data_IF_223224501396
#
_entry.id   IF_223224501396
#
_cell.length_a   1.000
_cell.length_b   1.000
_cell.length_c   1.000
_cell.angle_alpha   90.00
_cell.angle_beta   90.00
_cell.angle_gamma   90.00
#
_symmetry.space_group_name_H-M   'P 1'
#
loop_
_entity.id
_entity.type
_entity.pdbx_description
1 polymer ?
#
# COMPACT_ATOMS: atom_id res chain seq x y z
N UNK A 1 34.34 -9.39 -43.64
CA UNK A 1 33.44 -8.62 -44.28
C UNK A 1 32.41 -8.30 -43.85
N UNK A 2 32.29 -7.15 -43.84
CA UNK A 2 32.26 -5.86 -44.51
C UNK A 2 33.04 -4.68 -43.79
N UNK A 3 33.97 -4.03 -43.82
CA UNK A 3 34.52 -2.97 -44.11
C UNK A 3 33.97 -1.23 -43.83
N UNK A 4 34.22 -0.86 -42.71
CA UNK A 4 34.09 0.32 -42.93
C UNK A 4 34.55 1.12 -43.91
N UNK A 5 34.44 2.49 -44.39
CA UNK A 5 34.93 3.58 -43.88
C UNK A 5 34.48 5.14 -44.02
N UNK A 6 35.44 5.61 -42.95
CA UNK A 6 35.79 7.30 -43.17
C UNK A 6 34.77 8.14 -42.60
N UNK A 7 35.57 8.78 -41.22
CA UNK A 7 35.82 9.69 -40.58
C UNK A 7 36.32 10.63 -41.53
N UNK A 8 35.58 11.97 -41.67
CA UNK A 8 35.80 12.98 -42.45
C UNK A 8 37.01 13.80 -41.31
N UNK A 9 38.19 13.60 -40.88
CA UNK A 9 39.01 14.38 -40.43
C UNK A 9 39.28 15.52 -41.24
N UNK A 10 38.73 16.81 -41.53
CA UNK A 10 39.47 17.72 -42.34
C UNK A 10 40.61 18.72 -41.55
N UNK A 11 41.74 18.60 -42.36
CA UNK A 11 42.69 19.29 -42.28
C UNK A 11 42.45 21.05 -41.99
N UNK A 12 43.05 21.52 -41.57
CA UNK A 12 43.24 23.13 -41.95
C UNK A 12 44.90 23.40 -41.42
N UNK A 13 45.56 23.81 -42.70
CA UNK A 13 46.74 24.11 -42.38
C UNK A 13 47.53 25.16 -41.62
N UNK A 14 48.65 24.96 -41.33
CA UNK A 14 49.13 26.06 -40.65
C UNK A 14 49.62 26.69 -40.95
N UNK A 15 49.42 28.21 -41.21
CA UNK A 15 50.02 29.75 -41.54
C UNK A 15 50.26 30.15 -40.70
N UNK A 16 51.82 30.34 -40.90
CA UNK A 16 52.98 31.12 -39.99
C UNK A 16 52.68 32.42 -40.45
N UNK A 17 52.48 33.16 -39.83
CA UNK A 17 52.83 34.71 -39.92
C UNK A 17 53.08 35.32 -38.72
N UNK A 18 54.21 36.67 -39.39
CA UNK A 18 55.37 37.21 -38.47
C UNK A 18 54.40 38.28 -37.83
N UNK A 19 54.98 38.43 -36.33
CA UNK A 19 54.51 39.63 -35.53
C UNK A 19 54.52 40.99 -36.11
N UNK A 20 54.50 41.79 -36.19
CA UNK A 20 54.54 43.45 -36.05
C UNK A 20 53.45 44.17 -34.98
N UNK A 21 53.85 44.60 -34.06
CA UNK A 21 52.60 44.76 -33.14
C UNK A 21 52.41 46.41 -33.71
N UNK A 22 51.23 47.19 -33.29
CA UNK A 22 50.77 48.16 -32.86
C UNK A 22 50.13 48.08 -31.73
N UNK A 23 50.12 48.66 -30.19
CA UNK A 23 49.34 48.93 -29.61
C UNK A 23 48.35 49.93 -29.51
N UNK A 24 46.95 49.19 -29.41
CA UNK A 24 45.79 50.00 -29.09
C UNK A 24 45.10 48.97 -27.91
N UNK A 25 45.71 49.70 -26.89
CA UNK A 25 44.03 50.17 -25.96
C UNK A 25 42.88 49.59 -26.35
N UNK A 26 42.65 49.10 -24.73
CA UNK A 26 41.17 48.88 -24.06
C UNK A 26 40.02 48.21 -25.22
N UNK A 27 39.79 46.85 -24.36
CA UNK A 27 38.73 45.99 -25.18
C UNK A 27 38.42 45.92 -23.09
N UNK A 28 37.54 46.45 -22.85
CA UNK A 28 36.88 45.86 -21.23
C UNK A 28 36.35 44.89 -21.63
N UNK A 29 36.28 43.46 -20.63
CA UNK A 29 34.95 42.90 -20.42
C UNK A 29 33.86 43.58 -20.62
N UNK A 30 32.51 43.36 -21.73
CA UNK A 30 31.59 44.12 -21.37
C UNK A 30 31.33 43.39 -19.92
N UNK A 31 30.04 44.58 -19.35
CA UNK A 31 29.80 43.59 -18.67
C UNK A 31 28.89 42.40 -18.27
N UNK A 32 29.17 41.27 -17.12
CA UNK A 32 28.40 40.04 -17.67
C UNK A 32 26.55 40.67 -17.42
N UNK A 33 26.15 40.50 -18.04
CA UNK A 33 23.95 40.48 -17.86
C UNK A 33 23.92 40.84 -16.45
N UNK A 34 23.93 41.72 -15.62
CA UNK A 34 23.71 41.89 -14.41
C UNK A 34 22.05 42.61 -14.65
N UNK A 35 21.42 42.24 -14.36
CA UNK A 35 19.78 42.16 -14.68
C UNK A 35 19.72 43.96 -14.16
N UNK A 36 19.43 44.80 -15.61
CA UNK A 36 18.93 46.32 -14.83
C UNK A 36 17.43 46.27 -13.97
N UNK A 37 17.67 47.18 -12.82
CA UNK A 37 16.96 47.02 -11.75
C UNK A 37 15.24 47.65 -12.17
N UNK A 38 15.21 48.43 -13.13
CA UNK A 38 13.92 48.53 -13.87
C UNK A 38 12.92 47.93 -14.41
N UNK A 39 13.35 46.68 -14.83
CA UNK A 39 12.13 45.61 -15.55
C UNK A 39 11.14 44.76 -15.01
N UNK A 40 10.72 44.22 -15.26
CA UNK A 40 9.61 43.08 -14.83
C UNK A 40 10.35 41.75 -14.30
N UNK A 41 10.15 41.10 -13.51
CA UNK A 41 10.74 39.71 -13.21
C UNK A 41 11.33 38.58 -14.31
N UNK A 42 11.81 38.12 -14.53
CA UNK A 42 12.51 36.95 -15.24
C UNK A 42 12.22 35.61 -14.76
N UNK A 43 11.33 34.62 -14.94
CA UNK A 43 11.62 33.34 -14.62
C UNK A 43 12.58 32.36 -15.40
N UNK A 44 13.88 32.09 -15.33
CA UNK A 44 14.88 31.63 -15.64
C UNK A 44 14.51 29.98 -15.52
N UNK A 45 13.80 29.46 -14.27
CA UNK A 45 12.81 28.03 -14.29
C UNK A 45 12.40 27.97 -13.49
N UNK A 46 11.44 26.73 -13.71
CA UNK A 46 10.58 26.45 -12.51
C UNK A 46 10.01 25.05 -12.66
N UNK A 47 10.91 24.28 -11.64
CA UNK A 47 11.01 22.92 -12.06
C UNK A 47 10.58 22.07 -10.61
N UNK A 48 10.52 20.94 -11.00
CA UNK A 48 10.41 19.35 -9.77
C UNK A 48 11.65 18.88 -9.49
N UNK A 49 12.04 18.44 -8.41
CA UNK A 49 13.53 17.55 -8.54
C UNK A 49 13.10 16.21 -8.77
N UNK A 50 11.88 15.73 -9.24
CA UNK A 50 11.78 14.21 -9.64
C UNK A 50 12.36 14.61 -11.10
N UNK A 51 12.25 13.24 -11.59
CA UNK A 51 12.48 12.84 -13.05
C UNK A 51 11.60 12.77 -13.67
N UNK A 52 11.70 13.65 -14.53
CA UNK A 52 10.49 13.64 -15.41
C UNK A 52 9.12 14.41 -15.01
N UNK A 53 9.32 14.88 -14.10
CA UNK A 53 8.27 15.36 -13.15
C UNK A 53 7.01 14.56 -12.63
N UNK A 54 7.37 13.30 -12.69
CA UNK A 54 6.42 12.02 -11.91
C UNK A 54 6.94 11.99 -10.75
N UNK A 55 5.77 11.79 -10.20
CA UNK A 55 5.68 11.26 -8.37
C UNK A 55 4.79 10.23 -8.08
N UNK A 56 5.27 9.25 -7.66
CA UNK A 56 3.92 8.19 -7.13
C UNK A 56 3.06 9.02 -6.42
N UNK A 57 2.04 8.51 -6.15
CA UNK A 57 1.06 9.00 -5.08
C UNK A 57 1.74 9.09 -3.53
N UNK A 58 1.36 9.75 -3.46
CA UNK A 58 2.21 10.21 -1.25
C UNK A 58 3.51 10.20 -1.71
N UNK A 59 4.18 10.16 -2.76
CA UNK A 59 5.36 10.51 -1.93
C UNK A 59 5.85 12.09 -2.33
N UNK A 60 7.23 12.69 -1.39
CA UNK A 60 7.43 13.86 -1.40
C UNK A 60 8.30 14.38 -2.72
N UNK A 61 8.17 15.55 -3.49
CA UNK A 61 8.65 16.09 -4.91
C UNK A 61 9.21 17.62 -3.82
N UNK A 62 9.98 18.05 -4.86
CA UNK A 62 10.56 19.18 -4.26
C UNK A 62 10.38 20.15 -5.65
N UNK A 63 9.98 21.13 -5.56
CA UNK A 63 9.53 22.28 -6.25
C UNK A 63 10.51 23.01 -6.52
N UNK A 64 11.01 23.92 -7.27
CA UNK A 64 12.24 24.69 -7.37
C UNK A 64 12.50 25.80 -8.42
N UNK A 65 12.85 26.91 -7.96
CA UNK A 65 12.38 28.20 -8.67
C UNK A 65 13.54 28.76 -8.62
N UNK A 66 13.66 29.26 -10.14
CA UNK A 66 14.89 31.10 -10.36
C UNK A 66 13.93 32.02 -10.96
N UNK A 67 13.44 33.36 -10.22
CA UNK A 67 13.04 34.64 -10.84
C UNK A 67 13.58 35.64 -10.46
N UNK A 68 14.44 35.88 -11.20
CA UNK A 68 15.43 37.04 -11.35
C UNK A 68 14.76 38.51 -11.34
N UNK A 69 15.11 39.61 -10.20
CA UNK A 69 14.32 40.60 -10.42
C UNK A 69 12.99 40.48 -9.59
N UNK A 70 12.54 39.06 -8.72
CA UNK A 70 11.34 38.90 -8.14
C UNK A 70 11.22 40.06 -6.52
N UNK A 71 11.25 40.16 -6.27
CA UNK A 71 10.57 40.70 -4.95
C UNK A 71 9.53 40.04 -4.13
N UNK A 72 8.60 39.34 -4.89
CA UNK A 72 7.71 38.80 -4.41
C UNK A 72 7.64 37.31 -4.72
N UNK A 73 7.41 36.06 -4.80
CA UNK A 73 6.87 34.91 -5.14
C UNK A 73 5.72 34.12 -4.52
N UNK A 74 4.66 33.93 -5.37
CA UNK A 74 3.61 33.04 -4.70
C UNK A 74 3.61 31.65 -5.48
N UNK A 75 2.54 30.44 -5.06
CA UNK A 75 2.87 29.00 -6.14
C UNK A 75 1.26 28.57 -5.81
N UNK A 76 0.58 28.55 -6.63
CA UNK A 76 -0.99 28.16 -6.89
C UNK A 76 -0.57 26.48 -6.71
N UNK A 77 -1.61 25.66 -6.10
CA UNK A 77 -1.70 25.67 -5.20
C UNK A 77 -1.12 26.15 -3.70
N UNK A 78 -1.69 26.33 -2.73
CA UNK A 78 -0.29 27.11 -2.01
C UNK A 78 0.36 25.87 -1.28
N UNK A 79 1.55 26.94 -1.31
CA UNK A 79 2.57 25.14 -0.56
C UNK A 79 3.13 26.36 0.66
N UNK A 80 4.38 25.79 1.50
CA UNK A 80 5.37 26.40 2.35
C UNK A 80 6.58 26.45 1.21
N UNK A 81 6.59 27.80 0.88
CA UNK A 81 7.77 28.55 0.91
C UNK A 81 9.29 28.69 1.36
N UNK A 82 9.86 27.82 0.99
CA UNK A 82 11.43 28.21 1.24
C UNK A 82 12.48 28.70 0.55
N UNK A 83 13.61 29.90 1.10
CA UNK A 83 14.62 30.61 0.63
C UNK A 83 13.32 31.93 0.62
N UNK A 84 14.36 32.96 -0.83
CA UNK A 84 13.85 33.89 -1.32
C UNK A 84 12.84 34.43 -1.94
N UNK A 85 11.88 35.13 -2.79
CA UNK A 85 11.30 35.32 -3.90
C UNK A 85 11.89 35.15 -5.23
N UNK A 86 13.35 35.74 -5.39
CA UNK A 86 14.32 35.04 -6.48
C UNK A 86 14.77 33.75 -6.56
N UNK A 87 14.96 33.41 -5.35
CA UNK A 87 15.89 31.81 -5.35
C UNK A 87 14.79 31.03 -4.35
N UNK A 88 14.20 30.13 -4.57
CA UNK A 88 13.20 29.40 -3.65
C UNK A 88 12.59 27.82 -3.69
N UNK A 89 12.82 27.22 -2.54
CA UNK A 89 11.95 25.94 -2.94
C UNK A 89 10.90 25.11 -2.12
N UNK A 90 9.92 24.27 -2.71
CA UNK A 90 9.00 23.96 -1.74
C UNK A 90 8.95 22.68 -1.45
N UNK A 91 8.11 21.86 -0.52
CA UNK A 91 8.26 20.41 -0.29
C UNK A 91 6.88 20.52 -0.68
N UNK A 92 6.35 19.63 -1.63
CA UNK A 92 4.99 18.82 -1.86
C UNK A 92 4.58 17.90 -1.87
N UNK A 93 3.22 17.57 -1.41
CA UNK A 93 3.10 15.84 -1.55
C UNK A 93 1.86 15.81 -2.52
N UNK A 94 1.39 15.88 -3.68
CA UNK A 94 0.73 15.93 -4.21
C UNK A 94 -0.46 14.27 -4.29
N UNK A 95 -1.73 14.49 -4.31
CA UNK A 95 -2.44 13.11 -4.54
C UNK A 95 -2.90 12.91 -6.02
N UNK A 96 -2.73 14.11 -6.28
CA UNK A 96 -3.64 14.00 -7.78
C UNK A 96 -2.42 14.69 -8.67
N UNK A 97 -2.48 14.89 -9.81
CA UNK A 97 -1.45 14.89 -10.91
C UNK A 97 -2.37 16.26 -10.88
N UNK A 98 -1.41 17.85 -10.62
CA UNK A 98 -1.71 18.88 -9.94
C UNK A 98 -0.99 19.96 -10.91
N UNK A 99 -1.34 20.74 -11.98
CA UNK A 99 -0.77 22.27 -12.26
C UNK A 99 0.02 23.01 -11.39
N UNK A 100 0.79 23.83 -11.15
CA UNK A 100 1.40 24.25 -10.19
C UNK A 100 1.62 25.92 -11.04
N UNK A 101 1.61 27.00 -10.49
CA UNK A 101 1.60 27.84 -11.31
C UNK A 101 2.38 29.06 -10.11
N UNK A 102 3.47 29.27 -10.50
CA UNK A 102 4.84 30.42 -10.25
C UNK A 102 4.49 31.94 -10.75
N UNK A 103 3.87 32.45 -9.36
CA UNK A 103 3.92 33.88 -9.65
C UNK A 103 4.81 35.19 -9.20
N UNK A 104 5.74 35.68 -10.10
CA UNK A 104 6.98 36.33 -9.45
C UNK A 104 6.60 37.55 -9.74
N UNK A 105 6.69 38.24 -9.10
CA UNK A 105 6.21 40.28 -8.87
C UNK A 105 7.54 40.51 -8.05
N UNK A 106 7.47 42.34 -9.26
CA UNK A 106 8.08 43.06 -8.35
C UNK A 106 7.09 44.73 -8.76
N UNK A 107 7.80 45.82 -8.18
CA UNK A 107 7.48 47.18 -8.45
C UNK A 107 6.44 47.50 -10.36
N UNK A 108 7.45 46.78 -11.17
CA UNK A 108 7.97 47.01 -12.49
C UNK A 108 6.44 45.84 -12.97
N UNK A 109 6.20 44.62 -12.36
CA UNK A 109 5.21 43.97 -13.18
C UNK A 109 5.32 42.42 -12.94
N UNK A 110 4.46 41.77 -12.96
CA UNK A 110 4.38 40.10 -13.02
C UNK A 110 4.16 39.67 -13.67
N UNK A 111 5.06 38.16 -13.70
CA UNK A 111 5.32 37.05 -14.53
C UNK A 111 4.98 36.10 -13.91
N UNK A 112 4.47 34.90 -14.70
CA UNK A 112 4.01 34.04 -13.94
C UNK A 112 4.35 32.23 -14.95
N UNK A 113 4.79 31.04 -14.57
CA UNK A 113 5.45 29.78 -15.45
C UNK A 113 4.51 28.78 -14.58
N UNK A 114 3.66 27.83 -15.65
CA UNK A 114 3.15 26.47 -15.09
C UNK A 114 3.92 25.31 -15.01
N UNK A 115 3.92 24.62 -13.97
CA UNK A 115 4.28 23.18 -14.10
C UNK A 115 3.49 22.00 -13.78
N UNK A 116 3.77 20.86 -14.47
CA UNK A 116 2.22 20.06 -14.93
C UNK A 116 3.37 18.94 -13.50
N UNK A 117 3.27 18.09 -12.64
CA UNK A 117 3.46 17.71 -12.01
C UNK A 117 2.23 16.63 -11.99
N UNK A 118 2.80 15.09 -12.41
CA UNK A 118 2.17 14.01 -13.02
C UNK A 118 2.14 13.40 -11.60
N UNK A 119 1.21 12.40 -11.30
CA UNK A 119 1.19 11.39 -10.09
C UNK A 119 0.74 10.34 -11.28
N UNK A 120 1.55 9.30 -10.58
CA UNK A 120 1.12 7.96 -10.66
C UNK A 120 1.02 7.52 -10.02
N UNK A 121 -0.20 5.85 -9.76
CA UNK A 121 -0.66 5.33 -8.82
C UNK A 121 0.28 3.71 -8.91
N UNK A 122 -0.03 3.28 -8.14
CA UNK A 122 0.46 1.74 -7.96
C UNK A 122 -0.31 0.89 -9.26
N UNK A 123 0.45 0.07 -9.79
CA UNK A 123 -0.65 -0.93 -10.45
C UNK A 123 -1.89 -1.46 -9.41
N UNK A 124 -2.89 -1.77 -10.47
CA UNK A 124 -3.87 -2.44 -9.23
C UNK A 124 -5.60 -1.89 -9.66
N UNK A 125 -6.22 -2.38 -8.77
CA UNK A 125 -7.85 -2.11 -8.91
C UNK A 125 -8.35 -1.47 -7.56
N UNK A 126 -8.23 -0.29 -7.63
CA UNK A 126 -8.85 0.60 -6.51
C UNK A 126 -10.13 0.43 -6.31
N UNK A 127 -10.66 0.19 -4.67
CA UNK A 127 -11.89 -0.03 -4.77
C UNK A 127 -12.65 1.29 -3.85
N UNK A 128 -13.51 1.86 -3.40
CA UNK A 128 -14.24 2.91 -2.64
C UNK A 128 -15.55 2.93 -2.94
N UNK A 129 -16.23 1.81 -1.87
CA UNK A 129 -17.61 1.23 -1.25
C UNK A 129 -18.54 2.77 -0.78
N UNK A 130 -18.07 3.66 -1.03
CA UNK A 130 -19.00 4.95 -0.95
C UNK A 130 -18.93 6.03 -2.06
N UNK A 131 -17.65 6.16 -2.72
CA UNK A 131 -17.44 6.60 -3.73
C UNK A 131 -17.43 6.53 -4.77
N UNK A 132 -16.75 4.87 -5.38
CA UNK A 132 -16.59 4.08 -6.13
C UNK A 132 -17.78 3.97 -7.01
N UNK A 133 -17.63 3.76 -8.37
CA UNK A 133 -18.71 3.59 -9.30
C UNK A 133 -18.61 2.22 -10.34
N UNK A 134 -18.90 1.33 -10.41
CA UNK A 134 -18.22 0.44 -10.99
C UNK A 134 -18.58 -0.29 -12.45
N UNK A 135 -18.86 1.34 -13.07
CA UNK A 135 -18.41 1.66 -14.74
C UNK A 135 -16.88 2.31 -14.60
N UNK A 136 -16.17 2.58 -13.42
CA UNK A 136 -15.29 2.91 -13.88
C UNK A 136 -14.03 1.64 -13.61
N UNK A 137 -12.90 2.10 -14.40
CA UNK A 137 -11.63 0.91 -14.93
C UNK A 137 -10.85 0.71 -12.98
N UNK A 138 -11.24 1.75 -12.13
CA UNK A 138 -10.60 0.83 -10.83
C UNK A 138 -8.97 1.24 -11.21
N UNK A 139 -8.87 1.94 -12.08
CA UNK A 139 -6.78 2.13 -12.08
C UNK A 139 -6.37 3.32 -11.57
N UNK A 140 -7.40 4.12 -10.99
CA UNK A 140 -7.27 5.52 -10.21
C UNK A 140 -8.05 5.22 -8.81
N UNK A 141 -7.83 5.92 -7.92
CA UNK A 141 -8.36 6.42 -6.55
C UNK A 141 -10.02 7.13 -6.58
N UNK A 142 -9.38 7.93 -7.83
CA UNK A 142 -10.64 9.15 -8.67
C UNK A 142 -11.76 8.20 -9.17
N UNK A 143 -10.85 7.33 -9.96
CA UNK A 143 -12.16 6.41 -10.82
C UNK A 143 -12.27 4.88 -10.16
N UNK A 144 -11.94 4.84 -9.15
CA UNK A 144 -12.32 3.62 -8.70
C UNK A 144 -13.75 2.74 -8.75
N UNK A 145 -13.78 1.28 -8.33
CA UNK A 145 -14.67 0.97 -8.19
C UNK A 145 -15.28 0.82 -7.23
N UNK A 146 -17.12 0.40 -7.62
CA UNK A 146 -17.84 0.57 -6.22
C UNK A 146 -17.67 -0.86 -5.02
N UNK A 147 -17.64 -2.21 -5.84
CA UNK A 147 -17.82 -3.37 -5.54
C UNK A 147 -16.59 -4.04 -5.32
N UNK A 148 -16.45 -4.71 -4.05
CA UNK A 148 -15.15 -6.26 -4.21
C UNK A 148 -15.22 -7.20 -5.31
N UNK A 149 -16.76 -7.69 -5.77
CA UNK A 149 -16.94 -8.45 -6.44
C UNK A 149 -16.62 -8.15 -7.86
N UNK A 150 -16.57 -6.60 -8.39
CA UNK A 150 -16.08 -6.13 -9.36
C UNK A 150 -14.57 -5.49 -9.38
N UNK A 151 -13.88 -5.86 -8.56
CA UNK A 151 -12.74 -5.90 -8.18
C UNK A 151 -12.09 -7.31 -8.57
N UNK A 152 -12.46 -8.11 -7.78
CA UNK A 152 -12.11 -9.38 -8.03
C UNK A 152 -12.31 -9.92 -9.39
N UNK A 153 -13.31 -10.25 -9.98
CA UNK A 153 -14.02 -10.12 -11.29
C UNK A 153 -12.45 -9.70 -12.44
N UNK A 154 -12.00 -8.69 -11.74
CA UNK A 154 -10.84 -7.57 -12.73
C UNK A 154 -9.28 -8.33 -12.69
N UNK A 155 -9.20 -9.02 -11.62
CA UNK A 155 -7.82 -9.23 -10.87
C UNK A 155 -7.52 -11.08 -11.20
N UNK A 156 -8.95 -11.29 -11.74
CA UNK A 156 -8.84 -12.82 -12.30
C UNK A 156 -7.44 -13.68 -12.96
N UNK A 157 -7.03 -12.67 -13.15
CA UNK A 157 -4.90 -13.12 -14.14
C UNK A 157 -3.81 -13.35 -12.91
N UNK A 158 -4.49 -12.53 -11.84
CA UNK A 158 -3.41 -12.23 -10.68
C UNK A 158 -3.66 -10.39 -10.33
N UNK A 159 -2.92 -10.18 -9.25
CA UNK A 159 -2.71 -8.69 -9.30
C UNK A 159 -2.82 -7.88 -7.88
N UNK A 160 -3.10 -6.72 -7.82
CA UNK A 160 -3.46 -5.83 -6.54
C UNK A 160 -4.78 -5.38 -6.44
N UNK A 161 -5.35 -5.60 -5.52
CA UNK A 161 -6.69 -4.96 -4.82
C UNK A 161 -5.88 -3.76 -3.71
N UNK A 162 -6.59 -2.84 -3.89
CA UNK A 162 -6.82 -1.42 -2.78
C UNK A 162 -7.64 -0.92 -2.39
N UNK A 163 -7.95 -0.68 -1.34
CA UNK A 163 -9.35 -0.72 -0.39
C UNK A 163 -9.24 0.30 -0.11
N UNK A 164 -10.16 0.87 -0.33
CA UNK A 164 -10.23 2.71 0.64
C UNK A 164 -11.27 2.08 1.90
N UNK A 165 -10.86 2.77 3.13
CA UNK A 165 -11.40 2.56 4.42
C UNK A 165 -12.77 2.47 4.26
N UNK A 166 -13.50 2.08 5.02
CA UNK A 166 -15.05 1.56 4.80
C UNK A 166 -15.86 0.03 5.08
N UNK A 167 -16.87 0.29 4.97
CA UNK A 167 -17.61 -1.17 5.56
C UNK A 167 -17.72 -2.03 4.18
N UNK A 168 -17.38 -3.58 3.75
CA UNK A 168 -17.63 -4.00 2.80
C UNK A 168 -18.16 -5.46 3.39
N UNK A 169 -19.64 -5.28 2.34
CA UNK A 169 -20.52 -6.46 2.46
C UNK A 169 -20.53 -7.62 1.97
N UNK A 170 -19.46 -7.82 1.31
CA UNK A 170 -19.06 -8.68 0.16
C UNK A 170 -17.92 -9.50 0.85
N UNK A 171 -17.94 -11.06 1.08
CA UNK A 171 -16.42 -11.71 1.38
C UNK A 171 -15.62 -11.53 0.43
N UNK A 172 -13.92 -11.31 0.62
CA UNK A 172 -13.21 -11.92 -0.55
C UNK A 172 -13.02 -13.34 -0.54
N UNK A 173 -13.18 -13.37 -1.77
CA UNK A 173 -13.21 -15.00 -2.41
C UNK A 173 -11.85 -14.87 -3.59
N UNK A 174 -11.01 -15.38 -3.38
CA UNK A 174 -9.86 -15.33 -3.87
C UNK A 174 -9.63 -17.22 -4.49
N UNK A 175 -9.60 -17.67 -5.27
CA UNK A 175 -9.75 -18.84 -5.97
C UNK A 175 -8.83 -19.20 -7.21
N UNK A 176 -7.54 -20.04 -7.26
CA UNK A 176 -6.65 -19.95 -8.30
C UNK A 176 -5.64 -18.89 -8.69
N UNK A 177 -5.97 -17.51 -8.60
CA UNK A 177 -5.50 -16.32 -8.76
C UNK A 177 -4.36 -16.19 -7.59
N UNK A 178 -2.75 -15.28 -8.13
CA UNK A 178 -2.31 -14.59 -7.07
C UNK A 178 -3.20 -13.04 -6.80
N UNK A 179 -3.47 -13.31 -5.97
CA UNK A 179 -4.24 -11.71 -6.01
C UNK A 179 -3.91 -11.56 -4.09
N UNK A 180 -3.37 -10.19 -4.50
CA UNK A 180 -3.05 -9.46 -3.10
C UNK A 180 -3.77 -8.31 -2.77
N UNK A 181 -4.30 -8.30 -1.44
CA UNK A 181 -5.42 -7.05 -0.90
C UNK A 181 -5.07 -6.30 -0.06
N UNK A 182 -4.98 -5.07 -0.01
CA UNK A 182 -4.34 -3.51 0.54
C UNK A 182 -5.45 -3.38 0.93
N UNK A 183 -5.86 -3.24 2.30
CA UNK A 183 -6.85 -2.19 3.08
C UNK A 183 -5.79 -0.96 3.90
N UNK A 184 -6.62 -0.66 4.33
CA UNK A 184 -6.35 1.06 5.12
C UNK A 184 -4.95 1.26 6.23
N UNK A 185 -4.59 2.67 6.53
CA UNK A 185 -3.58 2.66 6.78
C UNK A 185 -2.00 2.38 6.35
N UNK A 186 -2.12 2.96 5.53
CA UNK A 186 -0.67 3.48 4.95
C UNK A 186 -0.94 4.72 4.69
N UNK A 187 0.29 5.56 5.20
CA UNK A 187 0.35 7.38 5.07
C UNK A 187 0.35 7.37 3.51
N UNK A 188 0.58 6.81 2.61
CA UNK A 188 0.12 6.66 1.11
C UNK A 188 -1.04 6.48 0.75
N UNK A 189 -2.00 6.16 1.45
CA UNK A 189 -3.43 5.63 1.41
C UNK A 189 -3.46 6.72 0.50
N UNK A 190 -4.35 6.03 -1.14
CA UNK A 190 -4.75 6.57 -2.50
C UNK A 190 -5.95 7.44 -2.20
N UNK A 191 -6.54 7.58 -1.39
CA UNK A 191 -7.79 8.00 -1.22
C UNK A 191 -7.79 9.24 -0.12
N UNK A 192 -7.52 11.03 -1.13
CA UNK A 192 -7.58 11.97 -0.01
C UNK A 192 -9.07 12.23 0.26
N UNK A 193 -9.44 12.92 1.15
CA UNK A 193 -10.67 13.70 1.14
C UNK A 193 -11.72 13.60 2.58
N UNK A 194 -10.87 12.42 2.71
CA UNK A 194 -12.24 12.08 3.75
C UNK A 194 -11.98 12.50 5.77
N UNK A 195 -13.19 12.05 6.08
CA UNK A 195 -13.01 12.61 7.81
C UNK A 195 -12.65 11.54 8.42
N UNK A 196 -11.41 12.22 9.67
CA UNK A 196 -11.32 11.00 10.24
C UNK A 196 -11.42 9.61 11.05
N UNK A 197 -12.74 9.59 10.96
CA UNK A 197 -13.08 8.28 11.88
C UNK A 197 -12.92 7.06 10.48
N UNK A 198 -13.17 7.22 9.09
CA UNK A 198 -13.43 5.88 8.62
C UNK A 198 -12.07 5.16 7.67
N UNK A 199 -11.08 5.58 8.70
CA UNK A 199 -9.78 4.62 8.38
C UNK A 199 -9.77 2.85 8.36
N UNK A 200 -10.71 2.63 8.85
CA UNK A 200 -10.80 0.45 9.13
C UNK A 200 -11.47 0.26 7.90
N UNK A 201 -10.86 -0.37 6.99
CA UNK A 201 -11.24 -1.69 5.84
C UNK A 201 -11.84 -2.71 7.01
N UNK A 202 -12.91 -2.54 6.75
CA UNK A 202 -13.60 -3.88 7.18
C UNK A 202 -14.66 -4.40 6.35
N UNK A 203 -14.42 -6.13 6.20
CA UNK A 203 -14.70 -7.10 5.80
C UNK A 203 -15.75 -7.48 6.68
N UNK A 204 -17.25 -7.17 6.44
CA UNK A 204 -18.22 -7.99 7.17
C UNK A 204 -19.08 -8.62 6.35
N UNK A 205 -18.86 -9.46 5.44
CA UNK A 205 -19.91 -10.19 4.47
C UNK A 205 -21.16 -10.46 5.33
N UNK A 206 -22.75 -10.22 4.75
CA UNK A 206 -23.91 -10.47 5.44
C UNK A 206 -24.44 -12.46 5.64
N UNK A 207 -23.54 -13.02 4.94
CA UNK A 207 -23.15 -14.18 5.07
C UNK A 207 -21.71 -14.67 4.07
N UNK A 208 -20.99 -16.51 4.66
CA UNK A 208 -19.98 -17.16 4.26
C UNK A 208 -19.14 -16.03 5.23
N UNK A 209 -17.64 -16.86 5.05
CA UNK A 209 -16.43 -16.34 5.31
C UNK A 209 -15.84 -15.25 4.53
N UNK A 210 -15.56 -14.22 5.48
CA UNK A 210 -15.17 -12.61 5.52
C UNK A 210 -13.92 -12.88 4.43
N UNK A 211 -12.95 -14.11 4.61
CA UNK A 211 -11.47 -13.93 3.60
C UNK A 211 -11.71 -16.04 3.03
N UNK A 212 -11.76 -16.21 2.44
CA UNK A 212 -11.49 -17.43 1.46
C UNK A 212 -10.40 -17.60 0.68
N UNK A 213 -9.57 -17.94 0.87
CA UNK A 213 -8.31 -18.50 -0.03
C UNK A 213 -8.39 -19.70 -0.35
N UNK A 214 -8.64 -19.86 -1.82
CA UNK A 214 -8.19 -21.73 -2.05
C UNK A 214 -7.52 -21.54 -3.47
N UNK A 215 -6.70 -23.06 -3.98
CA UNK A 215 -6.11 -23.96 -4.78
C UNK A 215 -5.40 -22.59 -5.57
N UNK A 216 -4.41 -21.77 -4.72
CA UNK A 216 -3.24 -20.63 -5.70
C UNK A 216 -1.87 -21.45 -5.26
N UNK A 217 -1.59 -20.79 -6.66
CA UNK A 217 0.33 -20.88 -6.64
C UNK A 217 0.54 -19.62 -6.10
N UNK A 218 1.74 -19.88 -5.23
CA UNK A 218 2.69 -18.62 -4.71
C UNK A 218 1.67 -18.15 -3.48
N UNK A 219 2.69 -16.89 -3.32
CA UNK A 219 2.15 -16.32 -1.70
C UNK A 219 1.44 -14.93 -2.13
N UNK A 220 0.30 -14.88 -1.60
CA UNK A 220 -0.69 -13.55 -1.57
C UNK A 220 -0.17 -12.94 -0.16
N UNK A 221 0.13 -11.60 -0.78
CA UNK A 221 -0.28 -10.50 0.79
C UNK A 221 -1.59 -10.18 1.09
N UNK A 222 -2.05 -10.17 2.42
CA UNK A 222 -3.42 -9.91 2.72
C UNK A 222 -2.71 -8.72 3.24
N UNK A 223 -3.35 -7.25 3.69
CA UNK A 223 -2.66 -6.38 4.81
C UNK A 223 -3.67 -5.43 5.09
N UNK A 224 -4.10 -5.08 6.43
CA UNK A 224 -4.61 -4.21 6.73
C UNK A 224 -5.93 -3.62 6.81
N UNK A 225 -6.18 -5.02 7.04
CA UNK A 225 -8.12 -5.65 6.79
C UNK A 225 -8.46 -5.96 8.48
N UNK A 226 -9.87 -5.53 8.77
CA UNK A 226 -10.06 -6.21 9.89
C UNK A 226 -11.63 -7.00 9.20
N UNK A 227 -11.35 -8.00 9.44
CA UNK A 227 -12.28 -9.69 9.05
C UNK A 227 -13.46 -9.61 10.38
N UNK A 228 -14.62 -9.28 10.08
CA UNK A 228 -15.76 -8.95 11.34
C UNK A 228 -16.63 -10.37 10.60
N UNK A 229 -16.36 -11.45 10.93
CA UNK A 229 -17.55 -12.33 11.68
C UNK A 229 -18.39 -12.88 12.84
N UNK A 230 -18.48 -11.53 13.19
CA UNK A 230 -19.73 -11.64 14.40
C UNK A 230 -21.16 -11.72 13.81
N UNK A 231 -21.49 -12.60 14.99
CA UNK A 231 -22.68 -12.94 14.41
C UNK A 231 -23.22 -13.83 13.38
N UNK A 232 -22.26 -14.23 12.56
CA UNK A 232 -22.39 -14.85 11.32
C UNK A 232 -22.61 -16.15 11.54
N UNK A 233 -22.54 -17.05 10.49
CA UNK A 233 -22.18 -18.82 10.31
C UNK A 233 -20.95 -19.09 10.42
N UNK A 234 -20.03 -18.19 10.70
CA UNK A 234 -19.01 -18.25 9.61
C UNK A 234 -17.66 -18.54 10.67
N UNK A 235 -16.18 -19.04 10.24
CA UNK A 235 -14.78 -18.90 10.31
C UNK A 235 -14.71 -17.37 9.84
N UNK A 236 -13.80 -16.82 10.24
CA UNK A 236 -12.75 -15.46 10.20
C UNK A 236 -11.93 -15.61 8.79
N UNK A 237 -11.49 -16.27 8.36
CA UNK A 237 -11.01 -17.09 7.42
C UNK A 237 -10.71 -18.32 6.90
N UNK A 238 -10.56 -18.85 5.71
CA UNK A 238 -10.42 -20.12 5.63
C UNK A 238 -9.21 -20.10 4.33
N UNK A 239 -8.06 -20.45 4.33
CA UNK A 239 -7.07 -21.00 3.99
C UNK A 239 -6.81 -22.32 3.33
N UNK A 240 -7.17 -22.78 1.99
CA UNK A 240 -7.04 -24.11 1.59
C UNK A 240 -6.44 -24.51 0.53
N UNK A 241 -5.56 -25.57 0.81
CA UNK A 241 -4.46 -25.34 -0.76
C UNK A 241 -3.91 -24.26 -0.95
N UNK A 242 -3.17 -23.21 -0.03
CA UNK A 242 -3.02 -21.83 -0.63
C UNK A 242 -1.81 -21.12 0.62
N UNK A 243 -0.90 -20.60 0.42
CA UNK A 243 -0.10 -20.08 0.81
C UNK A 243 -0.73 -18.49 0.96
N UNK A 244 -0.46 -17.93 2.45
CA UNK A 244 -0.78 -16.50 2.45
C UNK A 244 -0.11 -15.61 3.55
N UNK A 245 0.47 -14.41 3.19
CA UNK A 245 0.78 -13.45 4.32
C UNK A 245 -0.43 -13.17 4.43
N UNK A 246 -0.29 -12.94 6.13
CA UNK A 246 -1.40 -11.74 6.97
C UNK A 246 -0.62 -10.77 7.25
N UNK A 247 -1.00 -9.29 7.12
CA UNK A 247 0.13 -8.38 8.04
C UNK A 247 -0.88 -7.25 8.47
N UNK A 248 -0.82 -7.13 9.38
CA UNK A 248 -1.80 -5.65 10.68
C UNK A 248 -2.78 -6.35 10.33
N UNK A 249 -3.52 -7.55 10.51
CA UNK A 249 -5.48 -7.65 10.16
C UNK A 249 -5.56 -8.10 11.28
N UNK A 250 -6.92 -8.08 11.30
CA UNK A 250 -7.79 -8.51 13.09
C UNK A 250 -8.84 -9.69 11.67
N UNK A 251 -8.89 -10.73 12.36
CA UNK A 251 -9.91 -11.54 12.48
C UNK A 251 -10.83 -11.68 14.00
N UNK A 252 -11.96 -11.38 13.82
CA UNK A 252 -13.11 -11.64 15.14
C UNK A 252 -13.95 -12.11 14.97
N UNK A 253 -14.15 -13.62 15.04
CA UNK A 253 -15.27 -14.02 15.47
C UNK A 253 -16.20 -14.53 16.63
N UNK A 254 -16.30 -13.47 17.30
CA UNK A 254 -16.78 -13.58 18.90
C UNK A 254 -18.43 -13.58 18.73
N UNK A 255 -19.30 -14.14 19.63
CA UNK A 255 -20.87 -14.28 19.25
C UNK A 255 -20.95 -15.05 17.92
N UNK A 256 -20.52 -15.29 17.42
CA UNK A 256 -21.48 -16.34 15.83
C UNK A 256 -21.31 -17.92 16.94
N UNK A 257 -23.11 -17.37 16.98
CA UNK A 257 -23.49 -18.58 17.86
C UNK A 257 -24.29 -19.37 16.99
N UNK A 258 -24.26 -19.15 15.63
CA UNK A 258 -25.23 -19.62 14.26
C UNK A 258 -24.83 -20.83 13.39
N UNK A 259 -23.58 -21.44 14.01
CA UNK A 259 -23.29 -22.67 13.38
C UNK A 259 -23.68 -24.32 13.70
N UNK A 260 -24.81 -24.68 13.09
CA UNK A 260 -24.95 -26.30 13.17
C UNK A 260 -23.72 -27.50 12.55
N UNK A 261 -23.03 -26.94 12.24
CA UNK A 261 -22.03 -27.76 11.82
C UNK A 261 -20.60 -27.45 11.81
N UNK A 262 -20.31 -26.27 12.92
CA UNK A 262 -18.65 -25.80 12.66
C UNK A 262 -18.36 -25.13 13.97
N UNK A 263 -17.44 -25.31 14.97
CA UNK A 263 -17.27 -24.13 15.76
C UNK A 263 -16.30 -22.82 15.01
N UNK A 264 -17.37 -22.12 15.39
CA UNK A 264 -16.35 -20.69 14.93
C UNK A 264 -14.85 -20.31 15.70
N UNK A 265 -14.43 -20.38 14.08
CA UNK A 265 -12.73 -20.16 14.16
C UNK A 265 -12.09 -19.21 13.62
N UNK A 266 -11.36 -18.39 14.06
CA UNK A 266 -10.79 -17.00 13.59
C UNK A 266 -10.16 -17.28 12.81
N UNK A 267 -9.37 -18.56 12.34
CA UNK A 267 -8.46 -19.02 11.67
C UNK A 267 -8.35 -20.06 10.97
N UNK A 268 -9.16 -21.06 9.94
CA UNK A 268 -9.08 -22.09 9.60
C UNK A 268 -7.89 -22.22 8.39
N UNK A 269 -6.97 -22.80 8.66
CA UNK A 269 -6.01 -23.69 7.52
C UNK A 269 -6.16 -25.09 7.49
N UNK A 270 -6.41 -25.48 5.92
CA UNK A 270 -6.60 -27.12 5.61
C UNK A 270 -6.10 -26.98 4.83
N UNK A 271 -5.45 -28.30 4.17
CA UNK A 271 -4.69 -29.21 3.25
C UNK A 271 -5.35 -30.22 2.76
N UNK A 272 -5.65 -30.60 1.44
CA UNK A 272 -6.24 -31.77 1.07
C UNK A 272 -5.52 -32.05 -0.45
N UNK A 273 -5.20 -31.31 -1.21
CA UNK A 273 -4.64 -31.48 -2.46
C UNK A 273 -3.32 -31.06 -2.16
N UNK A 274 -2.73 -29.65 -1.99
CA UNK A 274 -1.48 -29.13 -1.90
C UNK A 274 -1.12 -28.74 -0.58
N UNK A 275 -0.40 -28.32 -0.20
CA UNK A 275 0.04 -27.74 1.34
C UNK A 275 -0.28 -26.07 1.16
N UNK A 276 -0.75 -26.42 2.59
CA UNK A 276 -1.48 -24.89 3.00
C UNK A 276 -0.35 -23.94 4.01
N UNK A 277 0.37 -22.96 3.75
CA UNK A 277 1.22 -21.97 4.26
C UNK A 277 0.66 -20.49 5.07
N UNK A 278 0.68 -20.03 6.58
CA UNK A 278 0.24 -19.16 6.59
C UNK A 278 1.23 -18.16 7.37
N UNK A 279 1.94 -17.06 6.81
CA UNK A 279 2.65 -16.24 7.77
C UNK A 279 1.96 -14.87 8.31
N UNK A 280 1.13 -15.18 9.62
CA UNK A 280 0.89 -13.81 9.95
C UNK A 280 1.71 -13.38 10.96
N UNK A 281 2.03 -11.53 10.99
CA UNK A 281 2.37 -10.55 11.42
C UNK A 281 1.47 -10.03 12.25
N UNK A 282 1.71 -8.84 12.91
CA UNK A 282 0.88 -8.17 14.33
C UNK A 282 -0.79 -8.20 13.59
N UNK A 283 -0.93 -9.45 13.62
CA UNK A 283 -2.58 -10.21 13.48
C UNK A 283 -3.39 -10.46 15.02
N UNK A 284 -4.70 -9.64 14.84
CA UNK A 284 -5.17 -10.08 15.99
C UNK A 284 -6.26 -11.47 15.88
N UNK A 285 -6.63 -12.27 16.46
CA UNK A 285 -7.43 -13.62 16.34
C UNK A 285 -8.51 -13.60 17.54
N UNK A 286 -9.94 -13.58 17.37
CA UNK A 286 -10.38 -13.29 18.30
C UNK A 286 -11.58 -14.20 17.91
N UNK A 287 -11.53 -15.34 19.21
CA UNK A 287 -12.13 -16.40 18.83
C UNK A 287 -13.46 -16.33 19.46
N UNK A 288 -14.60 -17.48 18.95
CA UNK A 288 -16.19 -17.02 19.86
C UNK A 288 -15.78 -17.69 21.04
N UNK A 289 -16.39 -17.56 22.65
CA UNK A 289 -16.41 -18.19 23.63
C UNK A 289 -17.76 -18.89 24.31
N UNK A 290 -17.98 -19.77 23.29
CA UNK A 290 -19.11 -20.97 23.43
C UNK A 290 -19.37 -20.97 24.93
N UNK A 291 -20.74 -20.80 25.13
CA UNK A 291 -21.63 -21.08 26.35
C UNK A 291 -21.42 -22.76 26.75
N UNK A 292 -21.18 -23.52 25.69
CA UNK A 292 -20.71 -25.46 25.84
C UNK A 292 -19.50 -24.61 26.74
N UNK A 293 -18.99 -25.85 27.40
CA UNK A 293 -18.12 -25.57 28.93
C UNK A 293 -17.03 -25.95 28.27
N UNK A 294 -16.42 -26.39 26.65
CA UNK A 294 -14.99 -26.63 26.54
C UNK A 294 -14.67 -26.76 25.31
N UNK A 295 -15.52 -26.11 24.13
CA UNK A 295 -15.10 -25.61 23.08
C UNK A 295 -14.59 -24.16 22.53
N UNK A 296 -13.34 -23.77 22.25
CA UNK A 296 -13.18 -22.53 21.51
C UNK A 296 -12.02 -22.50 20.69
N UNK A 297 -12.02 -21.80 19.58
CA UNK A 297 -10.88 -22.65 18.63
C UNK A 297 -10.51 -21.04 17.93
N UNK A 298 -8.97 -20.34 18.78
CA UNK A 298 -8.86 -19.31 18.33
C UNK A 298 -7.87 -19.42 15.88
N UNK A 299 -7.09 -20.36 16.10
CA UNK A 299 -6.73 -21.24 14.93
C UNK A 299 -7.14 -22.51 15.16
N UNK A 300 -7.00 -22.92 13.89
CA UNK A 300 -7.51 -24.27 13.41
C UNK A 300 -6.69 -24.95 12.29
N UNK A 301 -6.14 -26.05 12.37
CA UNK A 301 -5.19 -26.65 11.73
C UNK A 301 -5.39 -27.68 10.67
N UNK A 302 -6.09 -28.01 9.82
CA UNK A 302 -6.64 -29.56 9.65
C UNK A 302 -5.82 -30.20 7.95
N UNK A 303 -5.61 -31.35 8.19
CA UNK A 303 -4.89 -32.29 7.23
C UNK A 303 -5.33 -33.25 6.55
N UNK A 304 -6.27 -33.11 5.43
CA UNK A 304 -6.71 -34.56 4.56
C UNK A 304 -5.85 -35.28 3.80
N UNK A 305 -4.67 -34.59 3.56
CA UNK A 305 -3.89 -35.30 2.31
C UNK A 305 -2.55 -34.89 2.64
N UNK A 306 -1.37 -35.85 2.04
CA UNK A 306 0.06 -36.49 2.76
C UNK A 306 0.77 -35.06 2.66
N UNK A 307 0.52 -33.75 2.17
CA UNK A 307 1.52 -32.69 2.35
C UNK A 307 1.35 -31.89 4.14
N UNK A 308 2.69 -31.57 4.51
CA UNK A 308 2.90 -30.47 5.29
C UNK A 308 2.76 -28.88 5.65
N UNK A 309 1.94 -28.77 6.19
CA UNK A 309 0.90 -27.62 6.68
C UNK A 309 2.42 -26.48 7.29
N UNK A 310 2.64 -25.66 6.80
CA UNK A 310 3.44 -24.33 7.56
C UNK A 310 2.88 -23.41 8.09
N UNK A 311 2.95 -22.71 9.64
CA UNK A 311 2.26 -22.05 10.20
C UNK A 311 3.56 -21.04 10.77
N UNK A 312 3.89 -19.66 10.49
CA UNK A 312 4.61 -18.52 11.50
C UNK A 312 3.35 -17.36 11.92
N UNK A 313 3.83 -17.37 12.68
CA UNK A 313 2.89 -16.28 13.67
C UNK A 313 3.72 -15.54 14.49
N UNK A 314 3.87 -14.09 14.16
CA UNK A 314 4.88 -13.22 15.21
C UNK A 314 4.46 -12.05 15.38
N UNK A 315 4.07 -11.45 16.22
CA UNK A 315 3.66 -10.29 16.72
C UNK A 315 2.27 -10.46 17.09
N UNK A 316 1.72 -11.39 17.18
CA UNK A 316 0.20 -11.66 17.41
C UNK A 316 -0.57 -11.35 18.56
N UNK A 317 -1.66 -11.43 18.43
CA UNK A 317 -3.06 -11.61 19.67
C UNK A 317 -3.59 -12.73 19.65
N UNK A 318 -4.00 -13.74 19.98
CA UNK A 318 -4.74 -14.39 20.36
C UNK A 318 -5.41 -14.62 21.13
N UNK A 319 -7.12 -14.58 20.95
CA UNK A 319 -8.17 -14.80 22.35
C UNK A 319 -9.10 -15.52 22.05
N UNK A 320 -8.98 -16.62 23.10
CA UNK A 320 -10.15 -18.09 22.76
C UNK A 320 -9.91 -18.84 23.61
N UNK A 321 -10.65 -19.61 24.66
CA UNK A 321 -10.49 -20.59 25.40
C UNK A 321 -9.50 -21.46 25.41
N UNK A 322 -9.42 -22.15 24.04
CA UNK A 322 -8.06 -22.83 23.67
C UNK A 322 -7.91 -22.46 22.11
N UNK A 323 -6.71 -21.43 22.28
CA UNK A 323 -5.97 -20.31 21.52
C UNK A 323 -5.30 -21.34 20.26
N UNK A 324 -5.38 -22.74 20.19
CA UNK A 324 -4.28 -23.76 19.49
C UNK A 324 -5.37 -25.17 19.61
N UNK A 325 -6.00 -25.02 18.39
CA UNK A 325 -6.83 -26.88 18.69
C UNK A 325 -6.23 -27.58 17.62
N UNK A 326 -5.84 -28.41 18.00
CA UNK A 326 -5.26 -30.03 16.78
C UNK A 326 -6.19 -30.74 16.47
N UNK A 327 -6.70 -30.39 15.28
CA UNK A 327 -7.45 -31.61 15.06
C UNK A 327 -6.40 -32.48 14.12
N UNK A 328 -6.67 -34.03 14.67
CA UNK A 328 -5.90 -35.02 14.31
C UNK A 328 -5.01 -35.11 13.31
N UNK A 329 -4.02 -34.93 12.93
CA UNK A 329 -2.82 -34.72 12.18
C UNK A 329 -1.89 -34.09 12.51
N UNK A 330 -1.19 -33.52 13.24
CA UNK A 330 0.23 -32.53 13.59
C UNK A 330 1.08 -33.96 13.67
N UNK A 331 2.14 -34.68 12.45
CA UNK A 331 3.08 -35.19 12.38
C UNK A 331 4.43 -33.69 12.42
N UNK A 332 5.04 -33.13 13.43
CA UNK A 332 6.16 -32.75 13.16
C UNK A 332 7.46 -33.70 13.06
N UNK A 333 7.19 -33.83 11.49
CA UNK A 333 8.50 -34.10 10.88
C UNK A 333 9.19 -32.78 10.45
N UNK A 334 10.90 -33.22 10.03
CA UNK A 334 11.95 -32.46 10.04
C UNK A 334 11.88 -31.02 9.56
N UNK A 335 10.74 -30.88 9.09
CA UNK A 335 10.49 -29.62 7.87
C UNK A 335 9.66 -28.50 8.02
N UNK A 336 8.37 -29.08 9.12
CA UNK A 336 7.32 -28.45 9.36
C UNK A 336 7.49 -27.54 10.51
N UNK A 337 8.10 -26.74 10.76
CA UNK A 337 7.83 -25.43 11.71
C UNK A 337 6.51 -24.81 12.43
N UNK A 338 5.82 -25.11 13.46
CA UNK A 338 5.26 -23.46 13.73
C UNK A 338 6.29 -23.02 14.68
N UNK A 339 6.39 -21.84 14.49
CA UNK A 339 7.54 -20.61 14.69
C UNK A 339 5.98 -19.73 15.78
N UNK A 340 5.99 -19.71 16.46
CA UNK A 340 5.54 -19.16 17.56
C UNK A 340 6.59 -17.49 17.94
N UNK A 341 6.10 -16.14 17.33
CA UNK A 341 7.50 -15.50 17.65
C UNK A 341 7.14 -14.93 19.07
N UNK A 342 7.08 -13.50 19.36
CA UNK A 342 6.41 -12.91 20.34
C UNK A 342 5.04 -12.52 20.16
N UNK A 343 4.45 -13.50 20.10
CA UNK A 343 2.51 -13.91 20.09
C UNK A 343 2.15 -13.62 22.08
N UNK A 344 1.21 -12.67 22.17
CA UNK A 344 0.25 -12.79 23.43
C UNK A 344 -0.19 -13.83 23.15
N UNK A 345 -0.55 -14.77 24.03
CA UNK A 345 -2.03 -15.26 23.87
C UNK A 345 -2.57 -15.81 25.15
N UNK A 346 -3.90 -15.26 25.09
CA UNK A 346 -4.86 -15.48 26.33
C UNK A 346 -5.38 -16.90 26.27
N UNK A 347 -5.28 -17.26 27.26
CA UNK A 347 -5.87 -18.86 27.27
C UNK A 347 -6.69 -18.71 29.14
N UNK A 348 -7.58 -19.18 29.04
CA UNK A 348 -8.63 -19.31 30.38
C UNK A 348 -8.64 -20.76 30.77
N UNK A 349 -7.54 -20.93 32.01
CA UNK A 349 -7.37 -21.99 32.48
C UNK A 349 -8.82 -22.18 33.52
N UNK A 350 -9.59 -23.18 33.76
CA UNK A 350 -10.45 -23.01 34.60
C UNK A 350 -9.98 -24.56 35.15
N UNK A 351 -10.05 -24.54 36.80
CA UNK A 351 -9.50 -25.95 37.13
C UNK A 351 -10.28 -26.97 37.14
N UNK A 352 -10.27 -28.02 36.91
CA UNK A 352 -10.69 -28.81 37.13
C UNK A 352 -12.09 -29.11 38.39
N UNK A 353 -13.19 -29.05 38.90
CA UNK A 353 -13.75 -28.68 39.54
C UNK A 353 -13.71 -29.89 40.75
N UNK A 354 -13.07 -30.03 42.00
CA UNK A 354 -13.54 -30.63 43.17
C UNK A 354 -14.32 -31.87 43.34
N UNK A 355 -14.68 -32.80 42.43
CA UNK A 355 -15.69 -33.82 42.55
C UNK A 355 -15.45 -33.98 44.18
N UNK A 356 -16.73 -33.83 44.68
CA UNK A 356 -16.79 -34.21 46.25
C UNK A 356 -17.63 -35.82 46.04
N UNK A 357 -16.80 -36.35 45.47
CA UNK A 357 -17.17 -38.14 46.16
C UNK A 357 -16.33 -38.27 47.81
N UNK A 358 -17.45 -38.14 47.96
CA UNK A 358 -17.38 -38.72 49.89
C UNK A 358 -18.41 -39.37 50.35
N UNK A 359 -18.89 -40.92 49.94
CA UNK A 359 -19.97 -41.25 50.73
C UNK A 359 -19.24 -42.40 51.76
N UNK A 360 -19.83 -42.08 52.83
CA UNK A 360 -19.89 -42.84 53.86
C UNK A 360 -21.18 -42.62 55.03
#
# INVERSE_FOLDING_TARGET
MLTDPRFLFRLVPVLLLLAVGCSDSSNPAGPEDEPDPTEAPVIEFFSVSATDAVVLHGDFATLRWRAVGATSATVSPPVDLGGSAANGSATIRPAFTTTYTLTASNQFGTVTETLDVNVLYRPGVYVDPVNGDDANLGDTPLASVATLPEALSRTLGGGTIFLAGGLYTSPILIDAAQVSVYGGLDPETFFEGFPREQFLTTIRPTSGVPLTIRNTSGTMEISNIQFDARDTEAFGAHILDAEARLLNCSFDTRASMIAPAGTPTALLIESVGAVSGVEARSCKFYGSRSLTPFTTRGVSIEQNGGGANAVLLSNCFIDGGRALQRSSGVNINSTGEIGIGMCTIGAEITSPGAGSTGSA
#
